data_IF_107749078264
#
_entry.id   IF_107749078264
#
_cell.length_a   1.000
_cell.length_b   1.000
_cell.length_c   1.000
_cell.angle_alpha   90.00
_cell.angle_beta   90.00
_cell.angle_gamma   90.00
#
_symmetry.space_group_name_H-M   'P 1'
#
loop_
_entity.id
_entity.type
_entity.pdbx_description
1 polymer ?
#
# COMPACT_ATOMS: atom_id res chain seq x y z
N UNK A 1 17.37 20.15 -5.66
CA UNK A 1 16.72 19.01 -5.05
C UNK A 1 17.27 17.97 -5.73
N UNK A 2 17.27 16.53 -5.08
CA UNK A 2 17.20 15.22 -5.81
C UNK A 2 15.79 14.87 -6.62
N UNK A 3 16.16 14.16 -7.88
CA UNK A 3 14.78 13.79 -8.89
C UNK A 3 14.04 12.26 -7.87
N UNK A 4 13.15 12.73 -8.12
CA UNK A 4 11.83 12.29 -7.23
C UNK A 4 12.58 10.38 -7.55
N UNK A 5 11.85 9.26 -6.47
CA UNK A 5 11.74 8.08 -6.76
C UNK A 5 10.56 7.56 -6.00
N UNK A 6 10.29 6.02 -7.09
CA UNK A 6 9.26 5.34 -7.01
C UNK A 6 9.10 4.30 -5.93
N UNK A 7 8.88 3.99 -5.15
CA UNK A 7 8.81 2.68 -4.43
C UNK A 7 7.41 1.61 -4.54
N UNK A 8 7.66 0.70 -5.41
CA UNK A 8 6.56 -0.57 -5.08
C UNK A 8 6.32 -1.43 -4.39
N UNK A 9 5.89 -1.76 -2.86
CA UNK A 9 5.84 -2.58 -2.58
C UNK A 9 5.09 -3.40 -2.18
N UNK A 10 5.20 -4.83 -2.18
CA UNK A 10 4.70 -5.89 -2.32
C UNK A 10 4.37 -6.70 -0.81
N UNK A 11 3.37 -6.29 -0.20
CA UNK A 11 3.06 -6.93 1.28
C UNK A 11 2.63 -8.43 0.82
N UNK A 12 2.69 -9.61 1.43
CA UNK A 12 2.66 -11.22 1.18
C UNK A 12 1.71 -11.66 2.44
N UNK A 13 0.70 -11.28 3.09
CA UNK A 13 -0.21 -11.69 3.68
C UNK A 13 -0.04 -13.34 4.08
N UNK A 14 -0.22 -13.35 5.36
CA UNK A 14 -0.48 -14.70 5.90
C UNK A 14 -1.94 -14.98 4.94
N UNK A 15 -2.01 -16.77 4.25
CA UNK A 15 -3.04 -16.58 3.67
C UNK A 15 -4.41 -16.72 4.66
N UNK A 16 -5.48 -15.88 4.42
CA UNK A 16 -6.98 -15.33 4.58
C UNK A 16 -6.81 -14.33 5.44
N UNK A 17 -5.55 -13.84 5.50
CA UNK A 17 -5.76 -12.46 6.57
C UNK A 17 -5.28 -11.33 5.50
N UNK A 18 -5.02 -11.26 4.37
CA UNK A 18 -5.13 -10.34 3.47
C UNK A 18 -6.13 -8.95 4.11
N UNK A 19 -7.81 -9.35 3.92
CA UNK A 19 -8.20 -8.32 4.73
C UNK A 19 -7.84 -7.10 5.93
N UNK A 20 -7.40 -8.65 6.96
CA UNK A 20 -6.90 -7.48 8.05
C UNK A 20 -5.73 -6.41 8.23
N UNK A 21 -4.80 -7.60 7.12
CA UNK A 21 -3.53 -6.32 6.62
C UNK A 21 -4.16 -4.91 6.47
N UNK A 22 -5.17 -4.68 5.31
CA UNK A 22 -5.45 -4.22 4.30
C UNK A 22 -6.50 -2.87 5.68
N UNK A 23 -7.00 -3.71 6.28
CA UNK A 23 -7.64 -2.59 7.54
C UNK A 23 -6.38 -1.98 9.02
N UNK A 24 -5.58 -3.01 8.57
CA UNK A 24 -4.25 -2.28 9.94
C UNK A 24 -3.65 -1.11 9.02
N UNK A 25 -3.44 -1.11 7.61
CA UNK A 25 -2.02 -0.19 6.83
C UNK A 25 -2.94 1.02 6.27
N UNK A 26 -4.55 0.56 6.21
CA UNK A 26 -5.58 1.95 5.68
C UNK A 26 -5.23 3.01 6.35
N UNK A 27 -5.36 3.24 7.72
CA UNK A 27 -5.18 4.33 8.65
C UNK A 27 -3.51 5.45 7.93
N UNK A 28 -2.30 4.51 8.50
CA UNK A 28 -1.45 5.01 7.69
C UNK A 28 -1.50 5.10 6.17
N UNK A 29 -1.95 5.19 5.54
CA UNK A 29 -2.45 5.28 4.18
C UNK A 29 -2.43 6.43 4.03
N UNK A 30 -3.87 7.32 4.76
CA UNK A 30 -4.06 8.14 5.20
C UNK A 30 -3.35 9.64 6.05
N UNK A 31 -2.88 8.59 6.71
CA UNK A 31 -1.86 9.45 7.41
C UNK A 31 -1.20 10.35 6.46
N UNK A 32 -0.04 9.48 5.62
CA UNK A 32 1.13 10.05 4.97
C UNK A 32 -0.17 11.20 4.20
N UNK A 33 -0.79 10.72 3.59
CA UNK A 33 -1.27 11.30 2.27
C UNK A 33 -1.45 12.45 3.21
N UNK A 34 -2.24 13.37 4.40
CA UNK A 34 -2.68 14.04 4.51
C UNK A 34 -1.56 15.49 5.70
N UNK A 35 -0.44 14.50 5.98
CA UNK A 35 0.41 15.04 7.00
C UNK A 35 2.08 14.96 6.24
N UNK A 36 2.43 14.34 4.97
CA UNK A 36 3.65 14.08 4.20
C UNK A 36 3.72 14.62 3.02
N UNK A 37 4.37 16.17 2.97
CA UNK A 37 4.48 16.72 1.88
C UNK A 37 5.43 16.75 0.89
N UNK A 38 6.62 15.76 1.11
CA UNK A 38 7.32 14.75 0.40
C UNK A 38 7.09 13.71 0.11
N UNK A 39 6.06 13.40 0.20
CA UNK A 39 5.44 12.14 -0.56
C UNK A 39 4.17 12.65 -1.13
N UNK A 40 4.57 12.91 -2.56
CA UNK A 40 3.77 12.70 -4.27
C UNK A 40 2.87 12.11 -4.55
N UNK A 41 2.48 11.05 -3.71
CA UNK A 41 2.22 9.57 -4.16
C UNK A 41 1.84 9.08 -2.94
N UNK A 42 0.62 7.97 -2.78
CA UNK A 42 0.72 6.72 -1.89
C UNK A 42 -0.29 6.27 -2.22
N UNK A 43 -0.43 5.26 -2.81
CA UNK A 43 -1.32 4.13 -2.88
C UNK A 43 -1.31 2.61 -2.63
N UNK A 44 -2.67 2.19 -1.97
CA UNK A 44 -2.46 0.77 -1.55
C UNK A 44 -3.92 0.14 -2.24
N UNK A 45 -3.31 -1.09 -2.74
CA UNK A 45 -4.53 -1.61 -3.93
C UNK A 45 -4.21 -3.36 -3.57
N UNK A 46 -5.29 -4.37 -4.08
CA UNK A 46 -4.79 -5.63 -4.56
C UNK A 46 -4.76 -5.45 -6.03
N UNK A 47 -3.98 -6.73 -6.48
CA UNK A 47 -4.42 -6.61 -8.07
C UNK A 47 -5.39 -7.38 -8.53
N UNK A 48 -6.30 -7.19 -9.65
CA UNK A 48 -7.33 -7.81 -10.00
C UNK A 48 -7.44 -9.23 -9.98
N UNK A 49 -6.22 -9.56 -10.30
CA UNK A 49 -6.31 -11.43 -10.59
C UNK A 49 -5.87 -11.90 -9.31
N UNK A 50 -5.78 -11.28 -8.12
CA UNK A 50 -5.63 -11.64 -6.63
C UNK A 50 -6.52 -12.10 -5.98
N UNK A 51 -5.95 -13.64 -5.68
CA UNK A 51 -7.64 -14.81 -4.82
C UNK A 51 -7.86 -14.01 -3.51
N UNK A 52 -9.16 -13.58 -3.51
CA UNK A 52 -10.12 -13.02 -2.53
C UNK A 52 -9.27 -13.63 -1.23
N UNK A 53 -8.99 -12.79 -0.22
CA UNK A 53 -8.11 -13.23 1.03
C UNK A 53 -7.37 -13.75 1.19
N UNK A 54 -6.15 -13.90 0.00
CA UNK A 54 -4.94 -14.88 -0.33
C UNK A 54 -3.93 -14.05 -1.04
N UNK A 55 -4.33 -12.93 -1.83
CA UNK A 55 -3.57 -12.15 -2.67
C UNK A 55 -2.96 -10.96 -2.15
N UNK A 56 -1.74 -10.98 -2.86
CA UNK A 56 -0.72 -9.70 -2.29
C UNK A 56 -1.62 -8.07 -2.13
N UNK A 57 -0.56 -7.54 -1.81
CA UNK A 57 -1.27 -6.09 -0.98
C UNK A 57 -0.15 -5.14 -1.75
N UNK A 58 -0.59 -4.46 -2.81
CA UNK A 58 0.67 -3.69 -3.28
C UNK A 58 0.53 -2.21 -2.89
N UNK A 59 1.83 -1.35 -2.73
CA UNK A 59 1.56 0.05 -2.04
C UNK A 59 2.70 0.68 -3.50
N UNK A 60 2.29 1.57 -3.70
CA UNK A 60 3.18 2.55 -5.03
C UNK A 60 3.28 3.99 -4.19
N UNK A 61 4.25 4.62 -3.68
CA UNK A 61 4.84 5.74 -3.48
C UNK A 61 5.34 6.44 -4.03
N UNK A 62 5.22 7.57 -4.64
CA UNK A 62 6.20 8.86 -4.82
C UNK A 62 6.46 10.30 -4.03
#
# INVERSE_FOLDING_TARGET
MKEPFYIVATLHPVPGRAQEVIEAIQPFTEHVKANEPGCLHYEMFQPADAEPGNGPIVLIEL
#
